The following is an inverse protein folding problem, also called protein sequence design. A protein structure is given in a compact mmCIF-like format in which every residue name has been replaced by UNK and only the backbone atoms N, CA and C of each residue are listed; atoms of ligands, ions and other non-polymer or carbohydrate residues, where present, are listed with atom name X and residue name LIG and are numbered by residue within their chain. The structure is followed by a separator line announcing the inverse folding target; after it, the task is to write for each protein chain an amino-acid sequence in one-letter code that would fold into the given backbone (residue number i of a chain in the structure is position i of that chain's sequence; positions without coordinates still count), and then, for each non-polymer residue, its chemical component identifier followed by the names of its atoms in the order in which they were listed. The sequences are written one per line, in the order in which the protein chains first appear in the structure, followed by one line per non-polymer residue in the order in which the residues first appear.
data_IF_433370360198
#
_entry.id   IF_433370360198
#
_cell.length_a   1.000
_cell.length_b   1.000
_cell.length_c   1.000
_cell.angle_alpha   90.00
_cell.angle_beta   90.00
_cell.angle_gamma   90.00
#
_symmetry.space_group_name_H-M   'P 1'
#
loop_
_entity.id
_entity.type
_entity.pdbx_description
1 polymer ?
#
# COMPACT_ATOMS: atom_id res chain seq x y z
N UNK A 1 -9.17 -5.61 -13.46
CA UNK A 1 -7.91 -5.95 -13.36
C UNK A 1 -7.38 -7.20 -14.05
N UNK A 2 -7.06 -8.25 -13.37
CA UNK A 2 -6.17 -9.30 -13.62
C UNK A 2 -7.42 -10.07 -14.83
N UNK A 3 -8.79 -10.26 -15.10
CA UNK A 3 -9.02 -10.51 -16.49
C UNK A 3 -8.93 -9.59 -17.35
N UNK A 4 -9.07 -8.86 -17.00
CA UNK A 4 -8.01 -8.23 -18.41
C UNK A 4 -6.84 -7.90 -18.70
N UNK A 5 -6.30 -8.07 -18.00
CA UNK A 5 -4.50 -8.26 -18.79
C UNK A 5 -4.28 -9.82 -18.62
N UNK A 6 -5.25 -10.89 -17.81
CA UNK A 6 -5.40 -12.13 -19.09
C UNK A 6 -5.89 -12.28 -20.35
N UNK A 7 -7.17 -11.29 -20.95
CA UNK A 7 -7.57 -10.82 -22.39
C UNK A 7 -6.90 -10.26 -22.92
N UNK A 8 -5.84 -9.18 -22.10
CA UNK A 8 -5.11 -9.10 -23.44
C UNK A 8 -3.17 -9.51 -23.70
N UNK A 9 -3.04 -10.82 -23.38
CA UNK A 9 -2.34 -11.37 -22.97
C UNK A 9 -2.73 -13.10 -24.03
N UNK A 10 -3.78 -12.54 -23.94
CA UNK A 10 -4.39 -14.60 -24.71
C UNK A 10 -4.01 -15.62 -24.03
N UNK A 11 -3.97 -15.28 -22.50
CA UNK A 11 -4.03 -16.52 -21.55
C UNK A 11 -5.49 -16.83 -21.49
N UNK A 12 -5.70 -18.09 -20.99
CA UNK A 12 -7.02 -18.96 -20.78
C UNK A 12 -6.66 -18.99 -19.00
N UNK A 13 -6.96 -18.15 -18.98
CA UNK A 13 -7.24 -17.86 -17.15
C UNK A 13 -8.14 -17.20 -16.37
N UNK A 14 -8.92 -17.77 -15.20
CA UNK A 14 -9.78 -16.73 -14.71
C UNK A 14 -9.11 -16.23 -13.16
N UNK A 15 -9.85 -15.50 -12.49
CA UNK A 15 -9.79 -14.39 -11.55
C UNK A 15 -11.39 -14.47 -10.86
N UNK A 16 -11.65 -14.84 -9.46
CA UNK A 16 -12.54 -14.99 -9.36
C UNK A 16 -12.35 -15.09 -7.76
N UNK A 17 -13.64 -13.98 -6.81
CA UNK A 17 -13.69 -13.72 -5.51
C UNK A 17 -14.07 -15.13 -4.65
N UNK A 18 -13.36 -15.10 -3.76
CA UNK A 18 -13.35 -16.32 -2.48
C UNK A 18 -13.61 -15.49 -1.19
N UNK A 19 -15.45 -15.41 -0.40
CA UNK A 19 -15.95 -14.86 0.63
C UNK A 19 -15.27 -16.03 1.48
N UNK A 20 -14.23 -16.05 2.06
CA UNK A 20 -13.57 -16.79 3.14
C UNK A 20 -14.03 -16.43 4.49
N UNK A 21 -14.37 -17.43 5.46
CA UNK A 21 -14.81 -16.65 6.78
C UNK A 21 -13.74 -16.63 7.83
N UNK A 22 -13.26 -16.10 9.50
CA UNK A 22 -12.28 -16.46 9.94
C UNK A 22 -11.64 -18.06 10.40
N UNK A 23 -13.01 -18.96 10.29
CA UNK A 23 -12.95 -20.23 10.73
C UNK A 23 -12.27 -20.85 9.93
N UNK A 24 -12.53 -20.64 8.59
CA UNK A 24 -12.26 -21.38 7.14
C UNK A 24 -11.04 -21.41 6.43
N UNK A 25 -10.94 -20.15 7.12
CA UNK A 25 -8.80 -19.47 7.06
C UNK A 25 -8.13 -20.62 6.40
N UNK A 26 -7.41 -21.28 7.69
CA UNK A 26 -6.56 -22.52 7.39
C UNK A 26 -6.92 -23.11 5.91
N UNK A 27 -8.21 -24.15 6.11
CA UNK A 27 -8.52 -24.69 5.05
C UNK A 27 -8.93 -24.30 3.96
N UNK A 28 -9.09 -23.16 3.37
CA UNK A 28 -9.06 -22.35 2.49
C UNK A 28 -7.78 -21.92 2.06
N UNK A 29 -6.53 -21.79 2.67
CA UNK A 29 -5.07 -21.64 2.65
C UNK A 29 -4.82 -23.50 2.27
N UNK A 30 -4.77 -24.07 2.62
CA UNK A 30 -4.76 -25.21 2.22
C UNK A 30 -4.90 -25.86 1.16
N UNK A 31 -6.62 -25.85 0.53
CA UNK A 31 -6.91 -26.00 -0.75
C UNK A 31 -6.20 -25.18 -1.60
N UNK A 32 -5.70 -24.22 -1.40
CA UNK A 32 -4.93 -23.77 -2.90
C UNK A 32 -3.94 -24.64 -3.33
N UNK A 33 -3.36 -25.44 -3.05
CA UNK A 33 -2.03 -26.27 -3.52
C UNK A 33 -2.88 -27.62 -3.33
N UNK A 34 -4.03 -27.86 -3.13
CA UNK A 34 -5.02 -29.54 -3.39
C UNK A 34 -5.45 -28.91 -4.82
N UNK A 35 -6.06 -27.50 -4.97
CA UNK A 35 -7.37 -27.75 -6.53
C UNK A 35 -6.27 -27.21 -7.22
N UNK A 36 -5.05 -27.07 -6.87
CA UNK A 36 -4.30 -26.36 -7.88
C UNK A 36 -4.12 -24.59 -8.41
N UNK A 37 -4.41 -24.19 -7.57
CA UNK A 37 -4.50 -22.56 -8.01
C UNK A 37 -3.46 -22.12 -8.10
N UNK A 38 -3.49 -21.43 -9.13
CA UNK A 38 -1.94 -20.68 -9.03
C UNK A 38 -1.39 -19.99 -7.90
N UNK A 39 -2.43 -18.89 -7.65
CA UNK A 39 -2.25 -17.87 -6.46
C UNK A 39 -3.63 -17.26 -6.27
N UNK A 40 -3.61 -16.64 -5.29
CA UNK A 40 -4.81 -15.65 -4.67
C UNK A 40 -4.18 -14.65 -3.86
N UNK A 41 -4.53 -13.35 -4.45
CA UNK A 41 -4.47 -12.32 -3.40
C UNK A 41 -5.52 -12.32 -2.19
N UNK A 42 -4.78 -11.82 -1.15
CA UNK A 42 -5.23 -11.79 0.16
C UNK A 42 -5.84 -10.04 0.53
N UNK A 43 -6.41 -10.14 1.26
CA UNK A 43 -7.17 -8.47 2.10
C UNK A 43 -7.51 -8.48 3.28
N UNK A 44 -8.00 -7.54 3.46
CA UNK A 44 -8.25 -7.15 5.20
C UNK A 44 -9.29 -8.42 5.26
N UNK A 45 -9.54 -8.97 6.35
CA UNK A 45 -8.32 -8.89 7.85
C UNK A 45 -7.62 -10.15 7.69
N UNK A 46 -7.01 -10.99 6.48
CA UNK A 46 -6.48 -11.66 6.59
C UNK A 46 -5.13 -11.37 6.13
N UNK A 47 -4.40 -10.13 5.74
CA UNK A 47 -2.94 -10.45 5.51
C UNK A 47 -2.02 -11.11 6.70
N UNK A 48 -2.01 -11.15 8.04
CA UNK A 48 -1.45 -11.55 8.96
C UNK A 48 -1.47 -12.77 9.23
N UNK A 49 -2.98 -12.95 8.99
CA UNK A 49 -3.19 -14.02 9.90
C UNK A 49 -3.51 -15.41 8.46
N UNK A 50 -2.49 -15.58 7.47
CA UNK A 50 -2.43 -16.50 6.92
C UNK A 50 -1.01 -16.41 6.48
N UNK A 51 -0.27 -15.95 7.47
CA UNK A 51 1.03 -16.34 7.30
C UNK A 51 1.62 -17.71 8.10
N UNK A 52 0.98 -18.12 9.15
CA UNK A 52 1.22 -19.67 9.79
C UNK A 52 0.83 -20.57 8.87
N UNK A 53 -0.02 -20.55 8.04
CA UNK A 53 -0.43 -21.49 6.41
C UNK A 53 0.86 -21.39 5.32
N UNK A 54 1.55 -20.83 5.41
CA UNK A 54 2.63 -20.83 4.40
C UNK A 54 3.78 -21.30 4.34
N UNK A 55 3.77 -21.86 3.80
CA UNK A 55 5.30 -22.52 3.31
C UNK A 55 6.54 -21.59 3.39
N UNK A 56 6.85 -20.24 2.97
CA UNK A 56 7.50 -19.57 2.99
C UNK A 56 7.64 -17.96 2.41
N UNK A 57 7.83 -16.96 3.05
CA UNK A 57 7.69 -15.65 2.88
C UNK A 57 8.45 -15.19 2.23
N UNK A 58 8.40 -14.27 1.32
CA UNK A 58 9.55 -12.92 0.99
C UNK A 58 9.68 -12.99 1.69
N UNK A 59 11.54 -12.36 1.31
CA UNK A 59 12.34 -10.99 2.75
C UNK A 59 11.56 -10.01 2.37
N UNK A 60 10.53 -9.34 2.07
CA UNK A 60 10.03 -8.31 2.05
C UNK A 60 8.78 -8.22 2.91
N UNK A 61 8.03 -9.87 2.59
CA UNK A 61 6.85 -10.33 3.60
C UNK A 61 6.94 -10.49 4.90
N UNK A 62 8.27 -11.27 4.95
CA UNK A 62 8.59 -11.86 6.67
C UNK A 62 9.01 -10.47 7.34
N UNK A 63 9.98 -9.05 6.84
CA UNK A 63 10.22 -8.33 7.41
C UNK A 63 8.97 -7.47 7.56
N UNK A 64 7.79 -7.59 6.62
CA UNK A 64 6.64 -6.68 7.15
C UNK A 64 5.63 -7.14 7.68
N UNK A 65 5.61 -8.61 8.13
CA UNK A 65 4.86 -9.53 8.80
C UNK A 65 3.26 -9.14 8.09
N UNK A 66 2.95 -9.28 6.54
CA UNK A 66 2.36 -8.54 6.32
C UNK A 66 2.02 -9.48 4.57
N UNK A 67 1.29 -10.37 4.31
CA UNK A 67 1.04 -11.63 2.84
C UNK A 67 -0.47 -10.97 1.75
N UNK A 68 -0.25 -9.93 1.15
CA UNK A 68 -1.24 -9.79 0.17
C UNK A 68 -1.43 -10.73 -0.78
N UNK A 69 -0.60 -11.60 -1.17
CA UNK A 69 -0.35 -12.20 -2.77
C UNK A 69 0.26 -13.48 -2.41
N UNK A 70 -0.28 -14.88 -2.40
CA UNK A 70 0.54 -16.11 -2.30
C UNK A 70 0.47 -16.81 -3.97
N UNK A 71 1.56 -17.31 -3.90
CA UNK A 71 1.93 -17.96 -5.46
C UNK A 71 2.17 -19.04 -4.67
N UNK A 72 1.35 -20.11 -5.71
CA UNK A 72 1.36 -21.92 -5.22
C UNK A 72 2.72 -21.91 -6.38
N UNK A 73 3.62 -22.57 -5.99
CA UNK A 73 4.81 -23.54 -7.00
C UNK A 73 5.21 -24.67 -6.61
N UNK A 74 3.97 -25.35 -7.49
CA UNK A 74 4.32 -26.95 -7.18
C UNK A 74 3.78 -27.60 -5.74
N UNK A 75 2.59 -27.04 -5.43
CA UNK A 75 1.71 -27.24 -4.23
C UNK A 75 2.66 -26.68 -2.86
N UNK A 76 3.65 -25.91 -2.89
CA UNK A 76 4.49 -24.81 -2.16
C UNK A 76 3.83 -23.06 -2.00
N UNK A 77 3.06 -22.80 -1.07
CA UNK A 77 2.57 -21.92 -0.91
C UNK A 77 3.97 -20.79 -0.48
N UNK A 78 4.01 -19.85 -1.39
CA UNK A 78 4.93 -18.45 -1.16
C UNK A 78 4.25 -17.27 -0.78
N UNK A 79 4.20 -16.66 0.17
CA UNK A 79 3.63 -15.44 0.37
C UNK A 79 4.66 -14.14 -0.19
N UNK A 80 4.10 -13.18 -0.52
CA UNK A 80 4.43 -11.69 -0.73
C UNK A 80 3.67 -10.61 -0.03
N UNK A 81 4.00 -9.33 -0.46
CA UNK A 81 3.58 -7.97 -0.15
C UNK A 81 4.17 -6.98 -1.09
N UNK A 82 2.64 -7.00 -1.89
CA UNK A 82 3.14 -6.19 -3.35
C UNK A 82 2.45 -4.73 -2.85
N UNK A 83 1.86 -4.54 -2.18
CA UNK A 83 1.29 -3.10 -1.43
C UNK A 83 1.98 -1.72 -2.02
N UNK A 84 2.87 -1.97 -0.90
CA UNK A 84 4.19 -0.79 -1.03
C UNK A 84 4.69 -0.61 -2.70
N UNK A 85 5.31 -1.63 -2.78
CA UNK A 85 5.38 -1.63 -4.04
C UNK A 85 5.25 -1.32 -5.24
N UNK A 86 3.20 -1.67 -5.16
CA UNK A 86 2.83 -1.02 -6.22
C UNK A 86 2.30 0.42 -5.94
N UNK A 87 2.51 1.76 -4.89
CA UNK A 87 2.60 2.68 -4.52
C UNK A 87 3.62 2.96 -5.57
N UNK A 88 4.73 2.35 -5.13
CA UNK A 88 6.25 2.76 -5.64
C UNK A 88 5.58 3.45 -7.45
N UNK A 89 5.66 2.12 -8.09
CA UNK A 89 4.78 2.23 -9.17
C UNK A 89 3.97 3.30 -9.63
N UNK A 90 3.28 3.29 -8.62
CA UNK A 90 2.25 4.40 -8.96
C UNK A 90 3.02 5.95 -9.05
N UNK A 91 3.58 6.30 -8.18
CA UNK A 91 4.32 7.12 -8.03
C UNK A 91 5.22 7.72 -9.50
N UNK A 92 5.65 6.51 -9.85
CA UNK A 92 6.59 6.15 -11.08
C UNK A 92 5.46 6.69 -12.39
N UNK A 93 4.96 6.10 -12.71
CA UNK A 93 3.91 6.25 -13.41
C UNK A 93 2.80 7.12 -13.55
N UNK A 94 2.31 7.56 -12.77
CA UNK A 94 1.09 8.66 -12.91
C UNK A 94 1.63 10.03 -12.60
N UNK A 95 2.92 9.77 -11.30
CA UNK A 95 3.41 11.58 -10.97
C UNK A 95 5.31 11.94 -11.43
N UNK A 96 5.64 10.88 -11.79
CA UNK A 96 6.74 10.77 -12.59
C UNK A 96 7.79 11.14 -11.19
N UNK A 97 7.32 10.49 -10.29
CA UNK A 97 8.19 10.86 -8.50
C UNK A 97 8.78 9.84 -8.15
N UNK A 98 9.87 10.29 -7.75
CA UNK A 98 10.72 9.62 -7.26
C UNK A 98 11.33 9.69 -5.73
N UNK A 99 11.05 9.03 -4.32
CA UNK A 99 10.76 8.87 -3.26
C UNK A 99 12.56 9.34 -2.53
N UNK A 100 13.13 8.21 -3.47
CA UNK A 100 14.99 8.61 -3.13
C UNK A 100 15.23 9.58 -2.62
N UNK A 101 15.55 10.26 -1.75
CA UNK A 101 15.97 11.16 -0.73
C UNK A 101 15.50 12.15 -0.57
N UNK A 102 13.91 12.09 -0.80
CA UNK A 102 12.87 12.76 -0.47
C UNK A 102 12.37 12.61 1.17
N UNK A 103 11.68 13.69 2.08
CA UNK A 103 11.09 13.41 3.24
C UNK A 103 9.71 13.35 2.94
N UNK A 104 9.61 11.97 3.91
CA UNK A 104 7.85 11.55 3.86
C UNK A 104 7.00 11.69 4.88
N UNK A 105 6.02 12.13 4.68
CA UNK A 105 5.06 12.27 6.03
C UNK A 105 4.25 11.08 5.77
N UNK A 106 3.66 10.08 6.52
CA UNK A 106 2.71 9.09 6.39
C UNK A 106 1.73 9.19 7.17
N UNK A 107 0.78 9.16 7.28
CA UNK A 107 -0.55 9.37 8.32
C UNK A 107 -1.31 7.94 8.30
N UNK A 108 -1.01 7.51 9.47
CA UNK A 108 -1.25 6.00 9.75
C UNK A 108 -0.12 5.19 9.95
N UNK A 109 -0.42 3.65 10.57
CA UNK A 109 0.68 2.94 11.37
C UNK A 109 -0.42 1.72 10.92
N UNK A 110 -1.05 1.49 10.21
CA UNK A 110 -2.29 0.43 9.79
C UNK A 110 -1.07 -0.84 8.94
N UNK A 111 -1.89 -1.74 8.96
CA UNK A 111 -1.43 -2.77 7.65
C UNK A 111 -1.00 -2.40 6.10
N UNK A 112 -1.78 -0.99 5.74
CA UNK A 112 -1.60 -0.43 4.19
C UNK A 112 -0.25 0.68 4.43
N UNK A 113 -0.03 1.13 5.91
CA UNK A 113 1.23 1.95 6.66
C UNK A 113 1.92 1.59 6.34
N UNK A 114 2.30 0.38 6.87
CA UNK A 114 3.76 -0.53 7.73
C UNK A 114 3.90 -0.81 5.64
N UNK A 115 3.29 -1.64 5.24
CA UNK A 115 3.74 -1.71 3.20
C UNK A 115 4.59 -0.61 2.84
N UNK A 116 3.71 0.31 2.87
CA UNK A 116 3.92 1.70 2.32
C UNK A 116 5.53 2.38 2.95
N UNK A 117 5.38 2.52 4.36
CA UNK A 117 6.48 2.37 4.97
C UNK A 117 7.99 1.86 4.96
N UNK A 118 7.73 0.91 4.68
CA UNK A 118 8.90 -0.06 4.11
C UNK A 118 9.28 -0.45 2.89
N UNK A 119 8.35 0.20 1.95
CA UNK A 119 8.71 0.03 0.63
C UNK A 119 8.91 1.67 0.63
N UNK A 120 8.98 2.66 1.04
CA UNK A 120 9.59 4.05 0.76
C UNK A 120 11.27 4.07 1.56
N UNK A 121 10.85 3.40 2.76
CA UNK A 121 12.59 3.10 2.97
C UNK A 121 14.05 2.13 2.30
N UNK A 122 12.72 1.13 1.66
CA UNK A 122 13.57 0.71 0.24
C UNK A 122 14.10 1.07 -0.59
N UNK A 123 13.04 2.04 -0.94
CA UNK A 123 13.55 2.90 -2.06
C UNK A 123 14.58 4.56 -1.80
N UNK A 124 14.73 4.15 -0.49
CA UNK A 124 15.84 5.18 0.33
C UNK A 124 15.69 6.61 0.13
N UNK A 125 14.18 6.79 0.66
CA UNK A 125 13.78 8.03 1.13
C UNK A 125 15.09 8.72 2.29
N UNK A 126 15.16 9.86 2.32
CA UNK A 126 15.89 10.09 3.68
C UNK A 126 15.06 10.22 4.75
N UNK A 127 14.14 11.17 4.70
CA UNK A 127 13.31 10.91 6.05
C UNK A 127 12.12 10.72 6.11
N UNK A 128 11.82 9.59 7.15
CA UNK A 128 9.95 9.31 7.40
C UNK A 128 9.60 9.48 8.58
N UNK A 129 8.38 10.50 8.38
CA UNK A 129 7.87 11.27 9.38
C UNK A 129 6.51 9.98 9.76
N UNK A 130 5.78 9.44 11.09
CA UNK A 130 4.65 8.83 10.90
C UNK A 130 3.85 9.41 11.81
N UNK A 131 2.81 9.73 11.60
CA UNK A 131 1.72 10.30 12.51
C UNK A 131 0.38 9.06 12.95
N UNK A 132 0.55 8.62 14.01
CA UNK A 132 -0.95 7.76 14.02
C UNK A 132 -1.39 8.11 15.31
N UNK A 133 -3.19 7.87 15.14
CA UNK A 133 -4.22 8.17 16.34
C UNK A 133 -3.39 7.42 17.77
N UNK A 134 -3.04 6.29 17.49
CA UNK A 134 -2.64 5.66 18.39
C UNK A 134 -1.16 5.44 19.11
N UNK A 135 -0.29 6.54 19.15
CA UNK A 135 1.27 7.31 19.37
C UNK A 135 2.19 5.57 19.46
N UNK A 136 1.94 4.48 20.04
CA UNK A 136 2.43 3.36 20.01
C UNK A 136 2.73 2.96 19.16
N UNK A 137 1.58 2.55 17.82
CA UNK A 137 1.64 1.89 16.88
C UNK A 137 2.30 2.96 15.75
N UNK A 138 2.74 3.68 15.84
CA UNK A 138 3.60 4.68 15.35
C UNK A 138 4.94 4.48 15.34
N UNK A 139 5.44 4.20 17.24
CA UNK A 139 6.84 4.10 18.23
C UNK A 139 7.19 2.37 17.50
N UNK A 140 5.86 1.56 17.18
CA UNK A 140 6.50 0.10 16.43
C UNK A 140 6.95 -0.03 15.36
N UNK A 141 6.21 0.43 13.92
CA UNK A 141 6.15 0.54 12.97
C UNK A 141 7.39 1.60 12.42
N UNK A 142 8.48 2.70 13.52
CA UNK A 142 9.28 3.21 13.74
C UNK A 142 10.34 2.42 13.89
N UNK A 143 10.47 1.73 14.81
CA UNK A 143 11.36 0.99 15.55
C UNK A 143 11.38 -0.50 14.63
N UNK A 144 10.20 -0.53 13.56
CA UNK A 144 11.21 -2.01 13.23
C UNK A 144 11.44 -1.43 11.52
N UNK A 145 11.39 -0.60 10.93
CA UNK A 145 11.84 0.37 9.78
C UNK A 145 13.64 0.47 10.00
N UNK A 146 13.79 0.95 11.26
CA UNK A 146 15.00 1.39 11.74
C UNK A 146 16.00 0.36 11.95
N UNK A 147 15.63 -0.30 12.35
CA UNK A 147 16.44 -1.98 12.50
C UNK A 147 16.36 -2.38 10.99
N UNK A 148 15.47 -2.31 10.03
CA UNK A 148 15.70 -2.76 8.76
C UNK A 148 16.21 -2.08 7.58
N UNK A 149 16.33 -0.66 8.10
CA UNK A 149 16.98 0.49 7.18
C UNK A 149 17.58 1.30 8.04
N UNK A 150 18.59 1.35 8.86
CA UNK A 150 19.55 1.98 9.24
C UNK A 150 19.71 3.18 8.67
N UNK A 151 19.71 3.65 7.30
CA UNK A 151 20.28 4.86 6.68
C UNK A 151 18.96 5.86 6.80
N UNK A 152 17.72 5.21 7.39
CA UNK A 152 16.37 5.99 7.00
C UNK A 152 16.28 6.45 8.49
N UNK A 153 16.27 8.00 8.13
CA UNK A 153 15.46 8.63 9.59
C UNK A 153 14.26 8.69 9.63
N UNK A 154 13.34 7.60 10.82
CA UNK A 154 12.52 7.82 11.18
C UNK A 154 11.90 8.71 12.29
N UNK A 155 10.99 9.40 12.04
CA UNK A 155 10.05 10.26 13.04
C UNK A 155 8.75 10.01 13.46
N UNK A 156 8.52 9.30 14.44
CA UNK A 156 6.80 9.66 15.10
C UNK A 156 6.89 10.64 15.42
N UNK A 157 5.58 10.87 15.06
CA UNK A 157 5.00 12.23 16.00
C UNK A 157 3.44 11.90 16.27
N UNK A 158 2.93 12.98 17.36
CA UNK A 158 1.93 12.63 17.84
C UNK A 158 0.63 13.64 16.57
N UNK A 159 -0.58 12.82 16.87
CA UNK A 159 -1.56 13.41 16.08
C UNK A 159 -2.34 14.73 16.70
N UNK A 160 -2.21 14.98 15.80
CA UNK A 160 -2.72 17.14 15.58
C UNK A 160 -2.04 17.76 16.98
N UNK A 161 -0.37 17.85 16.87
CA UNK A 161 -0.11 18.64 17.48
C UNK A 161 0.21 19.48 16.52
N UNK A 162 1.28 20.80 16.88
CA UNK A 162 2.42 21.62 16.57
C UNK A 162 3.69 20.97 15.62
N UNK A 163 3.89 20.11 16.40
CA UNK A 163 5.30 19.46 15.61
C UNK A 163 4.85 18.83 14.30
N UNK A 164 3.63 18.23 14.23
CA UNK A 164 3.23 17.39 13.10
C UNK A 164 2.52 18.67 12.05
N UNK A 165 2.02 19.11 12.32
CA UNK A 165 2.03 20.66 10.93
C UNK A 165 3.53 21.11 10.66
N UNK A 166 4.73 21.37 11.47
CA UNK A 166 5.71 21.15 11.09
C UNK A 166 6.39 20.31 10.02
N UNK A 167 6.22 19.37 10.19
CA UNK A 167 6.53 18.27 10.14
C UNK A 167 6.01 17.98 8.73
N UNK A 168 4.78 17.82 8.76
CA UNK A 168 3.97 18.53 6.68
C UNK A 168 4.39 19.22 6.49
N UNK A 169 4.75 20.71 6.53
CA UNK A 169 5.28 21.61 5.98
C UNK A 169 6.80 21.63 5.36
N UNK A 170 7.24 20.20 6.35
CA UNK A 170 8.92 20.28 5.55
C UNK A 170 8.84 19.00 4.69
N UNK A 171 7.96 18.18 4.91
CA UNK A 171 7.72 16.64 3.53
C UNK A 171 7.08 16.86 2.78
N UNK A 172 8.24 16.80 1.43
CA UNK A 172 7.48 16.72 -0.04
C UNK A 172 6.58 16.64 -0.38
N UNK A 173 6.49 14.87 -0.02
CA UNK A 173 5.64 14.20 0.15
C UNK A 173 4.37 13.88 1.03
N UNK A 174 3.44 13.27 1.30
CA UNK A 174 2.28 13.09 2.30
C UNK A 174 1.70 12.13 1.68
N UNK A 175 0.88 11.49 2.68
CA UNK A 175 0.40 10.19 2.40
C UNK A 175 -0.85 9.80 3.13
N UNK A 176 -1.81 9.72 3.14
CA UNK A 176 -2.82 9.18 4.12
C UNK A 176 -2.68 7.69 3.38
N UNK A 177 -2.84 6.94 4.45
CA UNK A 177 -2.82 5.15 4.74
C UNK A 177 -4.18 5.09 5.83
N UNK A 178 -5.15 6.34 6.36
CA UNK A 178 -5.52 5.95 7.30
C UNK A 178 -7.41 5.84 6.45
N UNK A 179 -8.66 5.04 6.94
CA UNK A 179 -9.97 5.17 6.08
C UNK A 179 -10.48 6.32 6.48
N UNK A 180 -10.13 7.98 6.74
CA UNK A 180 -10.83 8.68 6.61
C UNK A 180 -11.00 9.51 5.23
N UNK A 181 -12.24 9.13 5.15
CA UNK A 181 -12.26 9.96 3.74
C UNK A 181 -12.87 9.06 2.63
N UNK A 182 -13.07 7.30 3.21
CA UNK A 182 -13.62 6.38 2.17
C UNK A 182 -15.30 6.15 2.96
N UNK A 183 -16.06 5.53 1.68
CA UNK A 183 -16.92 5.05 2.39
C UNK A 183 -17.32 4.84 3.77
N UNK A 184 -18.18 4.89 4.85
CA UNK A 184 -19.31 5.86 4.81
C UNK A 184 -18.92 6.91 5.47
N UNK A 185 -17.38 7.12 5.56
CA UNK A 185 -17.72 8.54 6.11
C UNK A 185 -16.75 9.41 4.99
N UNK A 186 -16.60 9.29 3.94
CA UNK A 186 -16.47 10.21 3.15
C UNK A 186 -15.98 11.56 3.33
N UNK A 187 -16.77 12.24 4.55
CA UNK A 187 -16.75 13.92 4.67
C UNK A 187 -15.47 14.12 5.85
N UNK A 188 -15.06 12.83 6.44
CA UNK A 188 -13.83 12.93 7.35
C UNK A 188 -12.65 13.39 6.75
N UNK A 189 -11.62 13.44 7.25
CA UNK A 189 -10.51 14.28 6.94
C UNK A 189 -9.12 14.13 7.67
N UNK A 190 -8.12 13.22 7.11
CA UNK A 190 -7.05 12.87 7.95
C UNK A 190 -6.08 14.23 9.03
N UNK A 191 -6.74 15.29 8.19
CA UNK A 191 -5.70 16.32 8.95
C UNK A 191 -6.79 17.63 8.59
N UNK A 192 -7.64 18.37 9.03
CA UNK A 192 -8.18 19.17 9.49
C UNK A 192 -7.88 21.04 8.62
N UNK A 193 -6.44 20.81 9.39
CA UNK A 193 -5.90 22.37 8.44
C UNK A 193 -5.04 21.86 6.92
N UNK A 194 -5.57 22.65 6.65
CA UNK A 194 -4.60 22.81 4.81
C UNK A 194 -3.16 23.91 5.25
N UNK A 195 -3.01 24.86 5.97
CA UNK A 195 -2.00 25.86 6.18
C UNK A 195 -0.74 25.56 5.69
N UNK A 196 -0.46 24.03 5.85
CA UNK A 196 1.07 23.82 5.94
C UNK A 196 1.39 23.22 4.27
N UNK A 197 -0.15 23.52 3.23
CA UNK A 197 0.13 23.27 1.47
C UNK A 197 0.82 23.89 1.10
N UNK A 198 1.72 23.75 0.07
CA UNK A 198 1.87 24.60 -0.54
C UNK A 198 2.39 23.80 -2.69
N UNK A 199 2.39 24.54 -3.26
CA UNK A 199 2.75 23.93 -5.31
C UNK A 199 3.85 23.03 -5.01
N UNK A 200 4.75 23.18 -3.84
CA UNK A 200 5.52 21.92 -4.21
C UNK A 200 5.41 20.12 -3.32
N UNK A 201 4.45 20.71 -2.70
CA UNK A 201 3.50 19.07 -2.03
C UNK A 201 2.96 18.23 -2.81
N UNK A 202 3.36 16.90 -2.86
CA UNK A 202 2.43 15.84 -3.44
C UNK A 202 1.84 15.53 -2.39
N UNK A 203 0.54 15.08 -2.28
CA UNK A 203 -0.65 14.28 -1.28
C UNK A 203 -1.05 13.37 -2.20
N UNK A 204 -0.44 12.66 -1.65
CA UNK A 204 -1.15 10.89 -2.04
C UNK A 204 -2.18 10.40 -0.61
N UNK A 205 -3.55 9.99 -1.79
CA UNK A 205 -4.49 9.41 -0.82
C UNK A 205 -4.94 7.83 -1.76
N UNK A 206 -4.29 6.64 -0.40
CA UNK A 206 -4.64 5.73 -0.66
C UNK A 206 -6.07 5.38 -1.25
N UNK A 207 -7.23 6.14 -1.02
CA UNK A 207 -8.28 5.80 -1.22
C UNK A 207 -8.37 5.84 -2.37
N UNK A 208 -9.10 4.70 -2.98
CA UNK A 208 -9.46 5.56 -4.98
C UNK A 208 -10.96 5.06 -5.06
N UNK A 209 -11.73 5.48 -4.10
CA UNK A 209 -13.29 5.57 -4.20
C UNK A 209 -13.73 6.14 -3.06
N UNK A 210 -14.33 7.63 -3.17
CA UNK A 210 -14.49 8.71 -4.28
C UNK A 210 -12.93 8.76 -4.56
N UNK A 211 -12.75 9.65 -5.40
CA UNK A 211 -11.86 9.90 -6.08
C UNK A 211 -12.10 11.29 -6.81
N UNK A 212 -11.34 12.62 -6.53
CA UNK A 212 -10.23 12.82 -5.42
C UNK A 212 -10.93 12.89 -4.22
N UNK A 213 -10.66 12.23 -3.13
CA UNK A 213 -11.73 12.85 -1.99
C UNK A 213 -11.53 14.14 -1.14
N UNK A 214 -12.46 14.47 -0.01
CA UNK A 214 -12.87 16.07 0.46
C UNK A 214 -11.53 16.50 0.73
N UNK A 215 -10.60 15.84 1.24
CA UNK A 215 -9.62 16.20 1.73
C UNK A 215 -8.08 16.62 0.85
N UNK A 216 -8.43 15.72 -0.53
CA UNK A 216 -7.22 15.99 -1.55
C UNK A 216 -8.16 16.72 -2.53
N UNK A 217 -9.59 17.18 -2.48
CA UNK A 217 -9.87 18.69 -2.85
C UNK A 217 -9.42 19.43 -2.71
N UNK A 218 -10.08 19.94 -1.11
CA UNK A 218 -8.98 20.97 -0.62
C UNK A 218 -7.65 21.00 -0.75
N UNK A 219 -6.94 19.86 -0.56
CA UNK A 219 -5.55 20.41 -1.12
C UNK A 219 -5.03 20.61 -2.12
N UNK A 220 -5.95 20.24 -3.09
CA UNK A 220 -5.66 20.66 -4.35
C UNK A 220 -6.12 22.34 -4.95
N UNK A 221 -6.88 22.74 -4.35
CA UNK A 221 -7.24 23.94 -4.22
C UNK A 221 -6.59 25.08 -3.76
N UNK A 222 -5.16 24.24 -3.10
CA UNK A 222 -4.23 25.17 -2.11
C UNK A 222 -2.90 24.99 -3.61
N UNK A 223 -3.19 24.55 -4.37
CA UNK A 223 -2.31 24.46 -5.53
C UNK A 223 -1.17 23.59 -5.45
N UNK A 224 -1.30 21.90 -4.51
CA UNK A 224 -0.40 21.02 -4.60
C UNK A 224 -0.68 20.27 -5.15
N UNK A 225 -0.15 18.96 -5.85
CA UNK A 225 -0.33 18.04 -6.68
C UNK A 225 -1.12 16.93 -6.20
N UNK A 226 -2.26 16.38 -6.63
CA UNK A 226 -2.35 15.36 -6.23
C UNK A 226 -2.28 13.84 -6.41
N UNK A 227 -2.33 12.77 -5.46
CA UNK A 227 -2.72 11.31 -6.15
C UNK A 227 -3.73 10.18 -5.62
N UNK A 228 -4.53 9.93 -6.09
CA UNK A 228 -5.42 8.67 -5.47
C UNK A 228 -4.90 7.57 -5.56
N UNK A 229 -5.68 6.54 -4.68
CA UNK A 229 -5.11 5.09 -4.94
C UNK A 229 -5.13 4.29 -5.78
N UNK A 230 -6.21 4.32 -6.83
CA UNK A 230 -6.36 4.14 -7.96
C UNK A 230 -4.95 3.09 -8.50
N UNK A 231 -3.98 3.95 -8.60
CA UNK A 231 -2.57 3.62 -9.11
C UNK A 231 -1.94 2.81 -8.22
N UNK A 232 -1.88 2.77 -7.16
CA UNK A 232 -1.27 2.01 -6.44
C UNK A 232 -2.66 0.37 -6.22
N UNK A 233 -3.43 0.64 -6.46
CA UNK A 233 -4.25 -1.03 -6.23
C UNK A 233 -3.93 -1.45 -7.74
N UNK A 234 -3.52 -0.41 -9.01
CA UNK A 234 -2.77 -1.51 -10.42
C UNK A 234 -1.80 -1.89 -10.25
N UNK A 235 -0.92 -1.17 -9.20
CA UNK A 235 0.51 -1.56 -9.37
C UNK A 235 0.91 -2.83 -8.33
N UNK A 236 -0.46 -2.96 -7.32
CA UNK A 236 -0.20 -4.02 -6.76
C UNK A 236 -0.50 -5.25 -7.12
N UNK A 237 -1.67 -4.99 -8.28
CA UNK A 237 -1.68 -5.82 -9.22
C UNK A 237 -1.11 -6.61 -10.25
N UNK A 238 -0.45 -5.55 -10.69
CA UNK A 238 0.50 -5.80 -11.67
C UNK A 238 1.86 -6.82 -11.62
N UNK A 239 2.10 -6.24 -10.18
CA UNK A 239 3.27 -7.25 -9.17
C UNK A 239 2.39 -8.40 -8.95
N UNK A 240 1.62 -8.68 -8.49
CA UNK A 240 0.76 -9.82 -8.44
C UNK A 240 0.45 -10.62 -9.50
N UNK A 241 0.16 -9.93 -10.94
CA UNK A 241 -0.03 -10.42 -12.22
C UNK A 241 1.56 -11.34 -12.08
N UNK A 242 2.42 -10.62 -12.15
CA UNK A 242 3.69 -10.89 -12.53
C UNK A 242 4.22 -12.49 -11.82
N UNK A 243 4.22 -12.19 -10.45
CA UNK A 243 4.29 -12.86 -9.58
C UNK A 243 3.32 -14.91 -9.99
N UNK A 244 2.31 -14.60 -10.27
CA UNK A 244 1.40 -15.39 -10.58
C UNK A 244 1.59 -16.56 -12.24
N UNK A 245 1.78 -15.26 -13.12
CA UNK A 245 2.02 -15.48 -14.57
C UNK A 245 3.57 -15.66 -15.37
N UNK A 246 4.40 -15.04 -14.37
CA UNK A 246 5.58 -15.07 -14.86
C UNK A 246 5.96 -13.93 -16.22
N UNK A 247 4.87 -13.52 -16.18
CA UNK A 247 4.79 -12.31 -17.74
C UNK A 247 4.46 -10.39 -17.62
N UNK A 248 4.71 -9.95 -18.10
CA UNK A 248 4.53 -8.35 -18.03
C UNK A 248 3.49 -8.69 -18.46
N UNK A 249 2.55 -7.28 -17.82
CA UNK A 249 1.11 -6.59 -18.60
C UNK A 249 1.81 -5.06 -18.63
N UNK A 250 0.98 -4.44 -19.79
CA UNK A 250 1.21 -2.91 -19.94
C UNK A 250 0.37 -2.44 -18.26
N UNK A 251 0.84 -1.40 -17.82
CA UNK A 251 0.07 -0.46 -16.64
C UNK A 251 -1.06 -0.07 -16.80
N UNK A 252 -1.29 0.48 -18.53
CA UNK A 252 -2.49 0.84 -18.49
C UNK A 252 -3.92 -0.15 -18.74
N UNK A 253 -3.33 -1.41 -18.93
CA UNK A 253 -4.18 -2.31 -18.77
C UNK A 253 -5.16 -2.64 -17.56
N UNK A 254 -4.24 -2.57 -16.76
CA UNK A 254 -5.08 -2.75 -14.95
C UNK A 254 -5.40 -1.59 -14.96
N UNK A 255 -4.44 -0.24 -15.22
CA UNK A 255 -5.30 1.08 -14.42
C UNK A 255 -6.42 1.23 -14.95
N UNK A 256 -6.59 1.15 -16.00
CA UNK A 256 -8.28 1.17 -16.92
C UNK A 256 -9.52 0.59 -16.10
N UNK A 257 -8.90 -0.42 -15.52
CA UNK A 257 -10.07 -1.22 -14.95
C UNK A 257 -10.63 -0.78 -13.11
N UNK A 258 -9.60 0.47 -12.43
CA UNK A 258 -9.82 0.66 -11.67
C UNK A 258 -10.57 2.05 -11.28
#
# INVERSE_FOLDING_TARGET
MHAAAYRSLGLNWVYVPFPVKPHELESSIRGIASLGIMGVNVTIPYKEAVIPYLHELSPEAERMGSVNTIVNRNGRLIGYSTDGQGLILSFEREAHLTPQGQSVFLIGAGGAARSIAFALAGAGVAELWISNRTRFRADVLKHDIEAAYPAVKVVAVDDRTVQMVHALARCRIVINTTPLGMAPNEDAKPIETTEWVTSDHWVCDIIYKPFPTRWLTEIQAKGARILGGAGMLAGQGILAFHLFTGLEVAYDVMRREV
#
